data_IF_795977206778
#
_entry.id   IF_795977206778
#
_cell.length_a   1.000
_cell.length_b   1.000
_cell.length_c   1.000
_cell.angle_alpha   90.00
_cell.angle_beta   90.00
_cell.angle_gamma   90.00
#
_symmetry.space_group_name_H-M   'P 1'
#
loop_
_entity.id
_entity.type
_entity.pdbx_description
1 polymer ?
#
# COMPACT_ATOMS: atom_id res chain seq x y z
N UNK A 1 -14.92 -10.38 2.98
CA UNK A 1 -15.00 -9.78 1.45
C UNK A 1 -14.94 -8.10 1.68
N UNK A 2 -14.44 -7.49 1.35
CA UNK A 2 -14.58 -6.16 0.65
C UNK A 2 -15.35 -5.15 0.61
N UNK A 3 -15.22 -4.04 0.18
CA UNK A 3 -16.67 -3.33 -0.25
C UNK A 3 -16.64 -3.40 -1.55
N UNK A 4 -16.09 -3.84 -2.38
CA UNK A 4 -16.09 -3.97 -4.05
C UNK A 4 -16.44 -6.17 -4.46
N UNK A 5 -16.63 -6.19 -3.07
CA UNK A 5 -17.16 -7.56 -3.15
C UNK A 5 -16.09 -8.70 -3.41
N UNK A 6 -15.02 -8.44 -3.42
CA UNK A 6 -13.66 -9.48 -3.14
C UNK A 6 -13.45 -10.15 -2.12
N UNK A 7 -12.79 -10.98 -2.00
CA UNK A 7 -12.88 -12.05 -0.77
C UNK A 7 -11.53 -11.81 -0.66
N UNK A 8 -10.97 -11.23 0.85
CA UNK A 8 -9.84 -10.89 0.85
C UNK A 8 -9.43 -11.57 2.64
N UNK A 9 -7.82 -11.93 2.89
CA UNK A 9 -7.53 -12.38 4.39
C UNK A 9 -6.13 -11.98 4.62
N UNK A 10 -5.94 -11.93 5.61
CA UNK A 10 -4.77 -11.24 6.27
C UNK A 10 -5.50 -10.11 6.74
N UNK A 11 -3.75 -9.26 5.99
CA UNK A 11 -3.95 -7.97 5.88
C UNK A 11 -4.46 -7.36 4.66
N UNK A 12 -5.29 -8.20 3.85
CA UNK A 12 -5.63 -6.88 2.93
C UNK A 12 -5.34 -8.25 1.53
N UNK A 13 -5.11 -8.98 1.93
CA UNK A 13 -4.34 -9.95 0.22
C UNK A 13 -5.94 -10.41 -0.38
N UNK A 14 -6.02 -9.85 -1.45
CA UNK A 14 -7.57 -10.42 -2.56
C UNK A 14 -6.88 -11.99 -2.84
N UNK A 15 -8.04 -12.71 -2.30
CA UNK A 15 -7.40 -13.95 -3.16
C UNK A 15 -7.56 -14.27 -4.40
N UNK A 16 -6.56 -14.41 -4.88
CA UNK A 16 -6.51 -15.07 -6.56
C UNK A 16 -6.42 -15.92 -6.51
N UNK A 17 -7.32 -16.68 -7.53
CA UNK A 17 -7.23 -17.87 -7.69
C UNK A 17 -7.85 -18.56 -9.29
N UNK A 18 -7.00 -19.38 -10.04
CA UNK A 18 -6.84 -19.85 -11.16
C UNK A 18 -7.11 -18.26 -12.46
N UNK A 19 -6.50 -17.55 -12.24
CA UNK A 19 -6.49 -16.41 -13.22
C UNK A 19 -7.73 -15.51 -12.75
N UNK A 20 -8.31 -15.30 -11.58
CA UNK A 20 -9.16 -14.45 -11.50
C UNK A 20 -9.22 -14.41 -9.82
N UNK A 21 -9.48 -12.94 -9.16
CA UNK A 21 -10.02 -12.91 -7.83
C UNK A 21 -11.44 -13.76 -7.79
N UNK A 22 -11.47 -14.01 -6.30
CA UNK A 22 -12.84 -14.56 -5.75
C UNK A 22 -13.63 -13.80 -5.21
N UNK A 23 -14.92 -13.97 -5.43
CA UNK A 23 -16.00 -12.17 -5.76
C UNK A 23 -17.40 -12.71 -5.10
N UNK A 24 -18.28 -12.46 -4.29
CA UNK A 24 -19.28 -12.15 -4.23
C UNK A 24 -19.96 -13.66 -3.49
N UNK A 25 -20.78 -14.27 -3.38
CA UNK A 25 -21.42 -15.32 -2.52
C UNK A 25 -21.14 -17.00 -3.28
N UNK A 26 -21.06 -16.36 -4.72
CA UNK A 26 -20.74 -17.78 -5.52
C UNK A 26 -19.72 -18.63 -4.97
N UNK A 27 -18.53 -17.78 -4.70
CA UNK A 27 -17.04 -17.99 -4.54
C UNK A 27 -17.01 -18.33 -2.62
N UNK A 28 -18.11 -18.32 -2.00
CA UNK A 28 -17.59 -18.02 -0.61
C UNK A 28 -17.22 -19.95 -0.16
N UNK A 29 -18.00 -20.64 -0.85
CA UNK A 29 -17.23 -22.18 -0.30
C UNK A 29 -16.07 -22.23 -0.52
N UNK A 30 -15.51 -21.94 -2.46
CA UNK A 30 -13.91 -22.06 -2.20
C UNK A 30 -13.04 -21.08 -1.39
N UNK A 31 -13.36 -20.13 -1.03
CA UNK A 31 -12.52 -18.94 -0.04
C UNK A 31 -12.31 -19.77 0.86
N UNK A 32 -13.59 -20.45 2.00
CA UNK A 32 -13.28 -21.27 2.66
C UNK A 32 -12.65 -22.53 2.76
N UNK A 33 -12.66 -22.94 1.49
CA UNK A 33 -11.87 -24.28 1.51
C UNK A 33 -10.34 -24.08 1.10
N UNK A 34 -10.40 -22.47 0.97
CA UNK A 34 -8.63 -22.68 0.66
C UNK A 34 -7.76 -22.22 1.64
N UNK A 35 -8.75 -21.54 2.82
CA UNK A 35 -8.01 -21.04 4.03
C UNK A 35 -9.05 -21.65 5.11
N UNK A 36 -9.13 -23.06 5.18
CA UNK A 36 -10.11 -24.10 6.36
C UNK A 36 -9.96 -22.94 7.71
N UNK A 37 -8.60 -23.02 8.08
CA UNK A 37 -8.14 -22.69 9.65
C UNK A 37 -7.69 -21.26 10.03
N UNK A 38 -7.99 -20.60 8.74
CA UNK A 38 -7.39 -19.32 8.50
C UNK A 38 -5.87 -19.22 8.57
N UNK A 39 -5.35 -18.14 8.60
CA UNK A 39 -3.34 -17.87 8.74
C UNK A 39 -3.12 -17.60 10.07
N UNK A 40 -2.04 -18.59 10.02
CA UNK A 40 -1.54 -17.96 11.18
C UNK A 40 -0.24 -16.48 10.84
N UNK A 41 0.34 -15.95 12.29
CA UNK A 41 0.75 -14.71 12.11
C UNK A 41 1.95 -14.67 10.87
N UNK A 42 3.20 -15.95 10.61
CA UNK A 42 3.63 -16.27 9.71
C UNK A 42 2.81 -16.03 8.42
N UNK A 43 2.08 -16.58 7.88
CA UNK A 43 1.65 -16.74 7.28
C UNK A 43 0.74 -15.46 6.22
N UNK A 44 0.32 -14.81 7.69
CA UNK A 44 0.11 -13.40 7.24
C UNK A 44 1.13 -12.92 6.51
N UNK A 45 2.64 -12.32 7.16
CA UNK A 45 3.98 -12.07 7.28
C UNK A 45 4.21 -12.48 5.71
N UNK A 46 4.06 -13.34 5.36
CA UNK A 46 4.45 -14.18 3.59
C UNK A 46 3.61 -13.55 2.68
N UNK A 47 2.57 -13.61 2.99
CA UNK A 47 1.53 -13.05 1.56
C UNK A 47 1.34 -11.66 1.88
N UNK A 48 2.24 -10.79 3.07
CA UNK A 48 1.90 -9.38 2.78
C UNK A 48 3.39 -9.34 2.20
N UNK A 49 4.38 -9.73 2.50
CA UNK A 49 5.96 -9.63 1.77
C UNK A 49 5.47 -10.13 0.39
N UNK A 50 4.97 -11.03 -0.25
CA UNK A 50 4.94 -11.14 -1.09
C UNK A 50 3.88 -10.73 -2.20
N UNK A 51 2.62 -9.76 -1.43
CA UNK A 51 1.96 -8.81 -2.04
C UNK A 51 3.11 -7.14 -2.25
N UNK A 52 3.60 -6.99 -1.07
CA UNK A 52 5.01 -6.10 -1.33
C UNK A 52 6.39 -5.52 -2.27
N UNK A 53 6.81 -7.03 -2.38
CA UNK A 53 7.73 -7.09 -3.23
C UNK A 53 7.85 -6.29 -4.66
N UNK A 54 6.47 -6.61 -5.46
CA UNK A 54 6.70 -6.49 -6.67
C UNK A 54 6.48 -4.73 -6.41
N UNK A 55 5.45 -4.02 -5.62
CA UNK A 55 5.05 -2.83 -5.07
C UNK A 55 6.75 -2.12 -4.64
N UNK A 56 7.98 -2.96 -3.98
CA UNK A 56 8.93 -2.14 -3.86
C UNK A 56 9.72 -2.08 -4.68
N UNK A 57 10.05 -2.99 -5.69
CA UNK A 57 10.85 -3.13 -6.70
C UNK A 57 10.84 -2.38 -7.92
N UNK A 58 9.41 -2.28 -8.17
CA UNK A 58 8.30 -0.74 -8.84
C UNK A 58 8.97 0.41 -8.42
N UNK A 59 8.91 0.92 -7.09
CA UNK A 59 9.00 1.96 -6.53
C UNK A 59 10.66 2.42 -6.44
N UNK A 60 11.19 1.29 -6.39
CA UNK A 60 12.82 1.84 -6.23
C UNK A 60 13.14 1.87 -7.87
N UNK A 61 12.50 1.56 -8.55
CA UNK A 61 12.77 2.10 -10.05
C UNK A 61 12.09 2.74 -10.48
N UNK A 62 10.81 3.70 -10.78
CA UNK A 62 10.25 4.29 -10.77
C UNK A 62 10.86 6.15 -10.44
N UNK A 63 11.08 5.60 -8.91
CA UNK A 63 10.97 6.69 -8.08
C UNK A 63 12.78 6.33 -7.09
N UNK A 64 14.16 6.98 -8.06
CA UNK A 64 14.95 6.27 -7.24
C UNK A 64 15.18 7.03 -6.26
N UNK A 65 14.35 8.50 -6.05
CA UNK A 65 15.03 9.72 -4.82
C UNK A 65 14.15 9.78 -3.89
N UNK A 66 13.09 8.45 -3.38
CA UNK A 66 12.52 8.44 -2.49
C UNK A 66 13.60 9.14 -1.19
N UNK A 67 12.91 9.38 -0.65
CA UNK A 67 13.31 9.09 1.26
C UNK A 67 12.19 8.10 2.09
N UNK A 68 12.84 7.54 3.21
CA UNK A 68 11.87 6.78 3.30
C UNK A 68 10.56 6.63 3.96
N UNK A 69 10.23 7.83 4.70
CA UNK A 69 8.51 8.54 4.80
C UNK A 69 7.45 8.17 3.38
N UNK A 70 8.57 8.83 2.46
CA UNK A 70 7.65 8.84 1.28
C UNK A 70 7.75 7.64 0.45
N UNK A 71 8.43 6.40 0.65
CA UNK A 71 8.39 5.12 -0.32
C UNK A 71 7.44 4.24 1.16
N UNK A 72 7.32 4.42 2.05
CA UNK A 72 6.44 3.95 2.52
C UNK A 72 4.90 4.50 2.64
N UNK A 73 5.10 5.70 2.51
CA UNK A 73 3.22 6.30 2.21
C UNK A 73 3.14 5.74 0.72
N UNK A 74 4.31 5.99 -0.31
CA UNK A 74 3.76 5.18 -1.73
C UNK A 74 3.63 3.70 -1.87
N UNK A 75 4.26 3.02 -0.95
CA UNK A 75 3.98 1.59 -0.62
C UNK A 75 2.69 1.25 -0.04
N UNK A 76 1.75 2.15 0.57
CA UNK A 76 0.70 1.95 1.25
C UNK A 76 -0.30 2.27 0.21
N UNK A 77 0.01 3.12 -0.77
CA UNK A 77 -0.68 4.03 -1.56
C UNK A 77 -0.68 2.78 -2.69
N UNK A 78 0.21 2.17 -2.62
CA UNK A 78 0.24 1.10 -3.95
C UNK A 78 -0.11 -0.22 -4.06
N UNK A 79 -0.16 -0.76 -2.72
CA UNK A 79 -0.84 -1.68 -1.97
C UNK A 79 -2.16 -1.84 -1.89
N UNK A 80 -3.30 -0.59 -1.86
CA UNK A 80 -3.70 -0.33 -1.64
C UNK A 80 -5.20 -0.26 -3.40
N UNK A 81 -4.02 0.67 -4.07
CA UNK A 81 -5.23 1.34 -5.26
C UNK A 81 -4.00 0.39 -6.31
N UNK A 82 -3.32 -0.34 -6.01
CA UNK A 82 -2.19 -0.72 -7.29
C UNK A 82 -1.36 0.12 -7.60
N UNK A 83 -0.03 -0.90 -8.59
CA UNK A 83 1.44 -0.17 -9.29
C UNK A 83 0.54 0.61 -10.32
N UNK A 84 -0.20 0.08 -11.02
CA UNK A 84 -0.73 0.56 -12.93
C UNK A 84 -1.25 2.31 -12.12
N UNK A 85 -2.34 1.74 -11.37
CA UNK A 85 -3.11 2.64 -10.37
C UNK A 85 -1.79 4.44 -10.30
N UNK A 86 -1.14 4.15 -9.19
CA UNK A 86 0.27 5.00 -9.04
C UNK A 86 1.05 5.49 -10.11
N UNK A 87 1.27 4.84 -11.06
CA UNK A 87 2.46 5.04 -12.28
C UNK A 87 1.80 6.02 -13.10
N UNK A 88 0.59 5.45 -13.37
CA UNK A 88 -0.92 6.66 -14.14
C UNK A 88 -1.14 7.77 -13.76
N UNK A 89 -0.83 8.40 -12.61
CA UNK A 89 -1.33 9.01 -11.83
C UNK A 89 -0.35 10.70 -11.66
N UNK A 90 -1.27 11.44 -11.84
CA UNK A 90 -1.13 13.01 -11.47
C UNK A 90 -0.30 12.81 -10.42
N UNK A 91 -0.05 12.54 -9.19
CA UNK A 91 0.43 12.10 -7.97
C UNK A 91 2.16 11.51 -8.42
N UNK A 92 2.36 10.80 -9.21
CA UNK A 92 3.56 10.11 -10.02
C UNK A 92 3.99 10.92 -10.86
N UNK A 93 2.97 11.88 -11.89
CA UNK A 93 3.77 12.78 -12.90
C UNK A 93 4.66 14.17 -11.92
N UNK A 94 3.71 14.56 -11.20
CA UNK A 94 4.08 15.61 -9.79
C UNK A 94 5.81 15.12 -9.06
N UNK A 95 5.73 13.88 -8.42
CA UNK A 95 6.53 13.60 -8.01
C UNK A 95 7.91 13.20 -9.25
N UNK A 96 7.76 12.87 -10.48
CA UNK A 96 8.70 12.64 -11.14
C UNK A 96 9.47 13.72 -11.89
N UNK A 97 8.58 14.81 -11.64
CA UNK A 97 8.84 16.42 -11.71
C UNK A 97 9.56 16.90 -10.68
N UNK A 98 10.02 16.34 -9.64
CA UNK A 98 10.27 16.93 -8.76
C UNK A 98 9.28 17.79 -7.88
N UNK A 99 7.77 17.90 -8.08
CA UNK A 99 6.88 19.05 -7.32
C UNK A 99 6.80 17.45 -6.24
N UNK A 100 7.36 17.77 -5.01
CA UNK A 100 7.24 16.73 -4.19
C UNK A 100 5.88 17.28 -3.27
N UNK A 101 5.71 18.32 -3.12
CA UNK A 101 4.41 19.57 -2.57
C UNK A 101 3.23 19.16 -3.01
N UNK A 102 3.37 19.86 -4.31
CA UNK A 102 1.89 19.03 -5.32
C UNK A 102 1.79 17.85 -5.40
N UNK A 103 2.41 16.92 -5.29
CA UNK A 103 2.51 15.42 -5.38
C UNK A 103 1.67 14.89 -3.89
N UNK A 104 1.87 15.08 -3.03
CA UNK A 104 1.26 15.51 -1.70
C UNK A 104 -0.20 15.66 -1.43
N UNK A 105 -0.17 16.75 -2.87
CA UNK A 105 -1.62 17.42 -3.02
C UNK A 105 -2.71 16.36 -3.51
N UNK A 106 -1.91 15.63 -4.43
CA UNK A 106 -3.32 14.33 -5.06
C UNK A 106 -3.78 13.70 -4.03
N UNK A 107 -2.77 13.13 -2.99
CA UNK A 107 -3.47 11.74 -2.25
C UNK A 107 -5.27 11.94 -1.64
N UNK A 108 -5.29 13.03 -1.40
CA UNK A 108 -6.82 13.06 -0.86
C UNK A 108 -7.71 12.68 -2.14
N UNK A 109 -7.80 12.46 -3.86
CA UNK A 109 -8.74 12.41 -4.58
C UNK A 109 -8.36 11.34 -4.62
N UNK A 110 -7.73 10.08 -4.22
CA UNK A 110 -7.85 8.79 -4.33
C UNK A 110 -8.69 8.30 -3.09
N UNK A 111 -9.88 8.80 -3.01
CA UNK A 111 -10.63 8.74 -1.98
C UNK A 111 -12.11 7.91 -2.51
N UNK A 112 -12.39 7.54 -3.37
CA UNK A 112 -13.18 6.89 -4.00
C UNK A 112 -13.78 5.50 -4.41
N UNK A 113 -14.14 4.42 -4.22
CA UNK A 113 -14.76 4.18 -5.10
C UNK A 113 -15.91 3.58 -5.67
N UNK A 114 -16.20 2.69 -7.09
CA UNK A 114 -17.62 2.98 -8.18
C UNK A 114 -17.71 4.77 -8.13
N UNK A 115 -17.42 5.70 -7.88
CA UNK A 115 -17.93 6.93 -7.90
C UNK A 115 -17.89 7.27 -6.67
N UNK A 116 -18.19 6.63 -5.67
CA UNK A 116 -18.48 7.22 -4.19
C UNK A 116 -17.42 7.19 -3.24
N UNK A 117 -17.22 8.49 -2.91
CA UNK A 117 -16.16 8.73 -1.61
C UNK A 117 -16.48 7.57 -0.61
N UNK A 118 -15.65 6.99 0.06
CA UNK A 118 -15.88 6.50 1.31
C UNK A 118 -14.52 7.28 2.22
N UNK A 119 -15.21 7.63 3.38
CA UNK A 119 -14.63 7.94 4.77
C UNK A 119 -13.38 7.04 5.12
N UNK A 120 -13.49 5.61 4.74
CA UNK A 120 -12.10 4.82 5.29
C UNK A 120 -11.04 5.14 4.16
N UNK A 121 -11.70 5.84 3.08
CA UNK A 121 -10.20 5.96 2.16
C UNK A 121 -9.32 7.18 2.32
N UNK A 122 -10.65 8.40 2.73
CA UNK A 122 -10.71 9.74 2.97
C UNK A 122 -9.25 9.64 4.17
N UNK A 123 -9.75 9.03 5.13
CA UNK A 123 -8.77 8.97 6.31
C UNK A 123 -7.27 8.23 6.18
N UNK A 124 -7.33 7.09 5.72
CA UNK A 124 -6.53 6.66 4.80
C UNK A 124 -5.39 7.53 4.14
N UNK A 125 -5.86 7.90 2.72
CA UNK A 125 -4.83 8.85 2.07
C UNK A 125 -4.74 10.22 2.97
N UNK A 126 -4.90 10.90 4.02
CA UNK A 126 -4.68 12.32 5.24
C UNK A 126 -3.48 11.10 5.40
N UNK A 127 -3.33 9.96 6.52
CA UNK A 127 -2.33 9.52 7.17
C UNK A 127 -1.53 9.37 6.09
N UNK A 128 -1.70 8.60 4.93
CA UNK A 128 -0.15 8.75 4.08
C UNK A 128 0.25 9.80 3.44
N UNK A 129 -0.43 11.00 3.42
CA UNK A 129 0.08 12.50 2.83
C UNK A 129 0.83 13.10 4.01
N UNK A 130 0.28 13.03 5.43
CA UNK A 130 1.06 12.93 6.81
C UNK A 130 2.61 12.42 6.31
N UNK A 131 2.62 11.16 6.40
CA UNK A 131 3.59 10.24 6.46
C UNK A 131 4.63 10.76 5.03
N UNK A 132 4.12 10.70 3.96
CA UNK A 132 4.74 10.98 2.81
C UNK A 132 5.67 12.63 2.84
N UNK A 133 4.54 13.15 3.74
CA UNK A 133 5.47 14.74 4.07
C UNK A 133 6.59 14.94 5.53
N UNK A 134 6.43 13.79 6.30
CA UNK A 134 7.39 13.50 7.30
C UNK A 134 8.98 13.61 6.65
N UNK A 135 9.68 14.16 7.42
CA UNK A 135 11.18 14.29 7.36
C UNK A 135 11.58 12.95 7.63
N UNK A 136 13.07 12.78 6.88
CA UNK A 136 13.38 11.34 7.06
C UNK A 136 14.32 11.18 8.48
N UNK A 137 13.84 10.36 9.38
CA UNK A 137 14.35 9.94 10.48
C UNK A 137 15.60 10.11 10.42
N UNK A 138 16.10 11.63 11.66
CA UNK A 138 17.32 12.12 11.92
C UNK A 138 18.34 10.83 12.41
N UNK A 139 19.37 10.20 11.66
CA UNK A 139 20.22 9.28 12.25
C UNK A 139 21.08 9.82 13.78
N UNK A 140 20.01 9.33 14.78
CA UNK A 140 21.11 9.71 16.19
C UNK A 140 22.23 8.97 15.83
N UNK A 141 23.12 10.30 16.51
CA UNK A 141 24.69 9.73 16.86
C UNK A 141 24.69 9.12 18.01
N UNK A 142 24.69 7.62 17.56
CA UNK A 142 25.18 7.59 19.09
C UNK A 142 26.69 7.53 19.06
N UNK A 143 27.10 8.49 19.96
CA UNK A 143 28.63 8.63 20.48
C UNK A 143 29.07 7.04 20.78
N UNK A 144 29.88 6.79 20.76
CA UNK A 144 30.44 5.42 21.59
C UNK A 144 31.41 6.35 22.93
N UNK A 145 30.71 5.97 24.19
CA UNK A 145 30.81 5.94 25.42
C UNK A 145 32.00 5.07 25.47
N UNK A 146 33.56 6.06 25.42
CA UNK A 146 34.94 5.27 26.07
C UNK A 146 34.73 5.31 27.09
N UNK A 147 34.65 4.10 28.24
CA UNK A 147 34.98 4.36 29.62
C UNK A 147 36.63 4.02 29.76
N UNK A 148 36.74 4.72 30.70
CA UNK A 148 38.59 4.39 30.69
C UNK A 148 38.28 3.79 32.15
#
# INVERSE_FOLDING_TARGET
MDPSKIWTIGWGHAIWYRGRFLTGEVDRALARSLYPNGLTLAECVALLDADMAKVEVFLNTAFPRLIQPQFDALGSFAFNCGIDALDGSTLARKLRAGDVAGAAAEFPRWNKSKGVVLAGLTRRRAAERALFLTPPATAGKTTPTTEK
#
